data_IF_368384118689
#
_entry.id   IF_368384118689
#
_cell.length_a   1.000
_cell.length_b   1.000
_cell.length_c   1.000
_cell.angle_alpha   90.00
_cell.angle_beta   90.00
_cell.angle_gamma   90.00
#
_symmetry.space_group_name_H-M   'P 1'
#
loop_
_entity.id
_entity.type
_entity.pdbx_description
1 polymer ?
#
# COMPACT_ATOMS: atom_id res chain seq x y z
N UNK A 1 -14.63 -13.93 -8.05
CA UNK A 1 -16.08 -13.07 -8.17
C UNK A 1 -17.03 -13.28 -9.82
N UNK A 2 -16.07 -14.64 -10.45
CA UNK A 2 -17.04 -14.88 -11.84
C UNK A 2 -17.97 -15.25 -10.73
N UNK A 3 -19.08 -14.89 -11.96
CA UNK A 3 -20.46 -15.18 -12.10
C UNK A 3 -21.28 -14.76 -10.23
N UNK A 4 -20.46 -13.86 -9.77
CA UNK A 4 -20.92 -13.76 -8.90
C UNK A 4 -21.22 -11.74 -8.35
N UNK A 5 -20.56 -11.11 -9.71
CA UNK A 5 -20.45 -9.97 -9.76
C UNK A 5 -21.79 -9.15 -10.82
N UNK A 6 -22.48 -8.30 -10.55
CA UNK A 6 -23.23 -7.29 -11.30
C UNK A 6 -22.56 -6.77 -12.28
N UNK A 7 -21.57 -6.41 -12.42
CA UNK A 7 -21.09 -5.61 -13.52
C UNK A 7 -19.87 -5.91 -13.78
N UNK A 8 -18.86 -5.72 -15.11
CA UNK A 8 -17.80 -5.92 -15.42
C UNK A 8 -16.80 -5.58 -13.83
N UNK A 9 -15.34 -6.61 -13.74
CA UNK A 9 -14.65 -6.64 -12.79
C UNK A 9 -13.06 -6.96 -13.08
N UNK A 10 -12.08 -6.15 -12.55
CA UNK A 10 -11.08 -6.79 -12.65
C UNK A 10 -9.91 -6.60 -10.95
N UNK A 11 -8.96 -6.55 -11.13
CA UNK A 11 -8.07 -6.79 -9.76
C UNK A 11 -6.89 -5.52 -9.67
N UNK A 12 -6.51 -5.37 -8.61
CA UNK A 12 -5.35 -4.79 -8.10
C UNK A 12 -4.31 -5.49 -7.44
N UNK A 13 -3.25 -6.13 -8.25
CA UNK A 13 -2.40 -6.76 -7.14
C UNK A 13 -1.47 -6.27 -6.50
N UNK A 14 -1.57 -6.75 -5.12
CA UNK A 14 -0.45 -6.32 -4.43
C UNK A 14 0.59 -6.97 -4.39
N UNK A 15 1.78 -6.23 -4.00
CA UNK A 15 3.02 -5.98 -4.33
C UNK A 15 3.46 -5.68 -2.88
N UNK A 16 4.25 -6.80 -1.81
CA UNK A 16 4.21 -6.81 -0.44
C UNK A 16 5.89 -7.29 -0.44
N UNK A 17 6.64 -7.75 -1.33
CA UNK A 17 7.90 -8.08 -0.86
C UNK A 17 8.76 -7.77 -2.47
N UNK A 18 9.99 -7.50 -2.80
CA UNK A 18 10.51 -7.64 -3.86
C UNK A 18 11.85 -8.10 -3.89
N UNK A 19 11.86 -8.61 -5.15
CA UNK A 19 12.65 -9.88 -5.29
C UNK A 19 12.95 -10.50 -7.21
N UNK A 20 13.58 -10.98 -7.22
CA UNK A 20 14.36 -11.90 -8.69
C UNK A 20 12.26 -12.61 -9.18
N UNK A 21 12.15 -13.59 -7.88
CA UNK A 21 10.68 -14.34 -8.25
C UNK A 21 9.88 -12.83 -8.12
N UNK A 22 9.51 -12.28 -7.79
CA UNK A 22 8.34 -11.02 -7.59
C UNK A 22 8.43 -10.40 -8.21
N UNK A 23 9.36 -10.17 -9.13
CA UNK A 23 9.75 -9.25 -10.24
C UNK A 23 9.00 -9.95 -11.57
N UNK A 24 9.18 -11.28 -11.64
CA UNK A 24 9.22 -12.20 -12.85
C UNK A 24 7.61 -12.30 -12.47
N UNK A 25 7.01 -12.62 -11.52
CA UNK A 25 5.23 -12.68 -11.22
C UNK A 25 4.62 -11.50 -12.02
N UNK A 26 5.49 -10.02 -11.21
CA UNK A 26 4.92 -8.63 -11.95
C UNK A 26 4.40 -9.02 -13.48
N UNK A 27 5.61 -9.31 -14.16
CA UNK A 27 5.78 -9.44 -15.75
C UNK A 27 4.73 -10.63 -16.04
N UNK A 28 4.28 -11.59 -15.62
CA UNK A 28 3.19 -12.48 -15.49
C UNK A 28 2.03 -11.47 -15.37
N UNK A 29 1.23 -10.84 -14.57
CA UNK A 29 0.05 -10.58 -14.15
C UNK A 29 0.00 -9.47 -15.24
N UNK A 30 1.33 -9.14 -15.43
CA UNK A 30 0.82 -7.85 -16.77
C UNK A 30 0.46 -8.68 -18.11
N UNK A 31 1.05 -9.46 -18.19
CA UNK A 31 1.06 -10.61 -19.43
C UNK A 31 -0.39 -10.96 -19.18
N UNK A 32 -0.93 -11.58 -19.01
CA UNK A 32 -2.61 -11.61 -18.49
C UNK A 32 -3.62 -10.48 -18.08
N UNK A 33 -3.05 -9.28 -18.14
CA UNK A 33 -3.96 -8.39 -18.63
C UNK A 33 -4.31 -7.35 -16.95
N UNK A 34 -3.51 -7.69 -16.49
CA UNK A 34 -3.50 -6.62 -14.78
C UNK A 34 -2.20 -6.04 -14.79
N UNK A 35 -2.93 -4.38 -14.81
CA UNK A 35 -2.10 -3.68 -14.85
C UNK A 35 -1.90 -2.70 -14.31
N UNK A 36 -2.57 -3.07 -13.00
CA UNK A 36 -2.99 -2.04 -11.73
C UNK A 36 -2.67 -3.05 -10.48
N UNK A 37 -1.85 -2.42 -9.50
CA UNK A 37 -0.82 -2.60 -8.64
C UNK A 37 -1.25 -2.33 -7.66
N UNK A 38 -1.39 -2.79 -6.16
CA UNK A 38 -0.82 -1.67 -4.82
C UNK A 38 -0.05 -2.04 -3.75
N UNK A 39 0.39 -1.00 -3.19
CA UNK A 39 1.35 -1.27 -2.42
C UNK A 39 1.03 -0.26 -0.73
N UNK A 40 1.58 -0.96 -0.03
CA UNK A 40 1.33 -0.44 1.34
C UNK A 40 2.82 0.33 1.57
N UNK A 41 2.92 1.89 2.45
CA UNK A 41 3.92 1.99 4.20
C UNK A 41 3.64 2.04 4.99
N UNK A 42 2.44 1.12 5.59
CA UNK A 42 1.68 1.14 6.34
C UNK A 42 1.47 -0.74 6.13
N UNK A 43 1.12 -0.77 7.56
CA UNK A 43 0.60 -2.63 8.09
C UNK A 43 1.82 -3.68 7.81
N UNK A 44 2.26 -3.98 9.36
CA UNK A 44 3.56 -4.71 9.36
C UNK A 44 3.10 -5.74 8.02
N UNK A 45 2.45 -6.27 8.15
CA UNK A 45 2.16 -7.51 7.19
C UNK A 45 2.52 -7.33 5.70
N UNK A 46 2.53 -6.32 5.17
CA UNK A 46 1.99 -5.67 4.11
C UNK A 46 2.88 -4.48 3.59
N UNK A 47 3.69 -3.89 4.28
CA UNK A 47 4.83 -2.53 4.38
C UNK A 47 5.70 -3.18 3.40
N UNK A 48 6.06 -2.12 2.35
CA UNK A 48 7.28 -2.13 1.48
C UNK A 48 8.18 -0.77 1.92
N UNK A 49 9.74 -1.51 1.99
CA UNK A 49 10.15 -0.25 2.41
C UNK A 49 11.25 0.45 1.32
N UNK A 50 11.53 1.52 1.35
CA UNK A 50 11.58 2.55 0.36
C UNK A 50 12.59 2.32 -0.68
N UNK A 51 13.30 1.44 -0.61
CA UNK A 51 14.52 0.91 -1.47
C UNK A 51 13.24 -0.20 -2.32
N UNK A 52 12.42 -0.96 -2.15
CA UNK A 52 11.93 -1.44 -2.61
C UNK A 52 11.07 -1.02 -3.64
N UNK A 53 10.19 -0.05 -3.21
CA UNK A 53 9.29 0.92 -3.07
C UNK A 53 9.42 1.55 -4.66
N UNK A 54 10.94 2.01 -4.38
CA UNK A 54 10.99 2.88 -5.84
C UNK A 54 11.89 2.01 -7.04
N UNK A 55 12.06 0.76 -6.89
CA UNK A 55 12.71 -0.36 -7.87
C UNK A 55 11.06 -0.70 -8.28
N UNK A 56 9.98 -1.03 -7.21
CA UNK A 56 8.61 -1.44 -7.90
C UNK A 56 7.90 -0.05 -8.72
N UNK A 57 8.12 0.81 -8.33
CA UNK A 57 7.15 2.16 -8.83
C UNK A 57 8.12 2.52 -10.12
N UNK A 58 9.72 2.21 -10.42
CA UNK A 58 10.17 2.21 -11.51
C UNK A 58 9.86 1.21 -12.54
N UNK A 59 9.96 -0.20 -12.28
CA UNK A 59 9.69 -1.52 -13.02
C UNK A 59 8.12 -0.99 -13.27
N UNK A 60 7.16 -0.65 -13.05
CA UNK A 60 5.98 -0.52 -13.11
C UNK A 60 5.49 0.34 -13.99
N UNK A 61 6.49 2.11 -14.18
CA UNK A 61 6.39 2.72 -15.07
C UNK A 61 6.54 2.62 -16.31
N UNK A 62 7.54 1.92 -15.95
CA UNK A 62 8.66 1.35 -17.58
C UNK A 62 7.53 0.37 -18.69
N UNK A 63 6.72 -0.19 -16.77
CA UNK A 63 5.90 -1.25 -17.95
C UNK A 63 4.48 -0.25 -18.86
N UNK A 64 4.24 0.97 -18.43
CA UNK A 64 3.11 1.54 -18.35
C UNK A 64 1.55 1.22 -17.59
N UNK A 65 2.37 0.74 -16.27
CA UNK A 65 1.36 -0.01 -15.53
C UNK A 65 0.90 1.13 -14.67
N UNK A 66 0.09 0.92 -13.53
CA UNK A 66 -0.64 1.96 -12.24
C UNK A 66 -0.39 1.41 -11.01
N UNK A 67 0.18 2.28 -10.57
CA UNK A 67 0.64 2.09 -8.88
C UNK A 67 -0.56 2.85 -7.99
N UNK A 68 -1.51 2.22 -7.07
CA UNK A 68 -1.72 3.14 -5.94
C UNK A 68 -1.06 1.98 -4.84
N UNK A 69 -0.70 3.73 -4.05
CA UNK A 69 -0.11 3.40 -2.63
C UNK A 69 -0.33 3.93 -1.07
N UNK A 70 -0.93 2.95 -0.63
CA UNK A 70 -1.47 3.43 0.83
C UNK A 70 0.03 3.81 1.90
N UNK A 71 -0.52 5.12 1.60
CA UNK A 71 0.42 6.63 2.13
C UNK A 71 0.38 6.83 3.29
N UNK A 72 0.71 6.43 4.57
CA UNK A 72 0.97 6.78 6.08
C UNK A 72 1.93 6.53 6.41
N UNK A 73 2.34 7.47 7.66
CA UNK A 73 3.78 7.00 8.43
C UNK A 73 3.41 6.16 9.37
N UNK A 74 3.62 4.98 9.18
CA UNK A 74 3.48 3.52 10.24
C UNK A 74 4.34 4.01 11.63
N UNK A 75 5.44 4.52 11.49
CA UNK A 75 6.25 4.48 12.60
C UNK A 75 5.44 5.39 13.79
N UNK A 76 4.66 6.70 13.09
CA UNK A 76 3.75 7.79 14.16
C UNK A 76 2.69 7.01 14.49
N UNK A 77 1.80 6.82 13.49
CA UNK A 77 0.78 5.78 13.76
C UNK A 77 0.79 4.71 14.84
N UNK A 78 1.91 3.98 15.04
CA UNK A 78 2.43 2.81 16.12
C UNK A 78 2.00 3.52 17.34
N UNK A 79 3.09 4.95 17.36
CA UNK A 79 3.21 5.43 18.48
C UNK A 79 1.74 6.35 19.32
N UNK A 80 1.13 6.92 18.39
CA UNK A 80 0.28 7.55 18.18
C UNK A 80 -1.02 6.32 19.09
N UNK A 81 -1.43 5.04 18.02
CA UNK A 81 -2.03 4.22 18.83
C UNK A 81 -1.67 3.54 20.47
N UNK A 82 -0.04 3.50 20.60
CA UNK A 82 0.19 3.04 21.70
C UNK A 82 0.07 4.32 23.10
N UNK A 83 -0.18 5.24 22.36
CA UNK A 83 -0.40 6.36 23.76
C UNK A 83 -1.92 6.02 23.95
N UNK A 84 -2.90 6.31 22.57
CA UNK A 84 -4.36 6.51 22.85
C UNK A 84 -4.53 4.78 23.50
N UNK A 85 -3.99 3.33 23.28
CA UNK A 85 -4.09 2.35 24.24
C UNK A 85 -3.63 2.72 26.04
N UNK A 86 -2.65 3.34 25.82
CA UNK A 86 -2.10 3.82 27.45
C UNK A 86 -3.44 4.58 28.40
N UNK A 87 -4.42 6.00 27.21
CA UNK A 87 -5.02 6.62 28.10
C UNK A 87 -6.15 5.52 28.42
N UNK A 88 -6.64 4.68 27.42
CA UNK A 88 -7.76 4.11 27.65
C UNK A 88 -9.14 4.32 26.49
N UNK A 89 -8.15 4.85 25.50
CA UNK A 89 -8.98 5.72 24.19
C UNK A 89 -8.70 4.16 23.43
N UNK A 90 -10.08 3.59 23.49
CA UNK A 90 -9.93 2.78 22.81
C UNK A 90 -11.20 2.44 21.41
N UNK A 91 -11.86 3.74 21.47
CA UNK A 91 -13.39 3.47 20.77
C UNK A 91 -12.63 4.21 19.28
N UNK A 92 -13.81 3.52 17.98
CA UNK A 92 -13.56 3.87 16.53
C UNK A 92 -13.45 5.35 16.61
N UNK A 93 -13.76 6.24 17.28
CA UNK A 93 -14.17 7.84 17.92
C UNK A 93 -12.71 8.28 17.61
N UNK A 94 -11.65 7.49 18.01
CA UNK A 94 -10.19 8.11 18.10
C UNK A 94 -9.16 7.30 16.88
N UNK A 95 -10.15 6.95 15.99
CA UNK A 95 -9.57 6.57 14.67
C UNK A 95 -9.01 7.71 14.02
N UNK A 96 -9.54 8.98 13.82
CA UNK A 96 -9.20 9.95 13.41
C UNK A 96 -7.75 10.62 14.09
N UNK A 97 -7.87 10.47 15.41
CA UNK A 97 -6.78 10.88 16.46
C UNK A 97 -5.67 10.41 16.06
N UNK A 98 -5.26 8.78 16.05
CA UNK A 98 -3.89 8.23 15.35
C UNK A 98 -3.68 7.73 14.00
N UNK A 99 -4.58 8.49 13.51
CA UNK A 99 -4.19 8.85 11.99
C UNK A 99 -4.56 9.69 11.22
N UNK A 100 -4.06 10.68 11.76
CA UNK A 100 -4.54 12.67 11.61
C UNK A 100 -3.38 12.44 10.04
N UNK A 101 -3.97 13.09 9.01
CA UNK A 101 -4.10 13.78 7.45
C UNK A 101 -2.70 13.89 7.48
N UNK A 102 -1.74 14.60 8.49
CA UNK A 102 -0.56 15.23 8.15
C UNK A 102 0.06 13.76 8.13
N UNK A 103 -0.50 12.56 8.89
CA UNK A 103 0.53 11.10 8.31
C UNK A 103 0.66 10.65 7.15
N UNK A 104 -0.60 11.09 6.12
CA UNK A 104 -0.61 10.69 5.07
C UNK A 104 0.10 11.57 4.35
N UNK A 105 -0.14 13.27 4.22
CA UNK A 105 0.61 14.17 3.17
C UNK A 105 2.11 14.14 3.77
N UNK A 106 2.57 13.74 4.99
CA UNK A 106 4.37 13.49 5.35
C UNK A 106 4.55 12.42 4.74
N UNK A 107 4.15 11.32 3.92
CA UNK A 107 4.81 10.45 3.36
C UNK A 107 4.36 10.00 1.60
N UNK A 108 3.77 11.00 1.27
CA UNK A 108 3.31 11.55 -0.40
C UNK A 108 5.06 12.33 -0.55
N UNK A 109 5.77 13.12 0.72
CA UNK A 109 6.70 13.63 -0.25
C UNK A 109 7.44 13.23 -0.93
N UNK A 110 8.02 11.86 -0.43
CA UNK A 110 9.57 11.28 -1.13
C UNK A 110 8.83 10.56 -2.25
N UNK A 111 7.84 10.34 -2.98
CA UNK A 111 7.14 10.03 -4.08
C UNK A 111 6.76 10.92 -5.49
N UNK A 112 7.16 11.86 -4.84
CA UNK A 112 6.91 13.28 -6.04
C UNK A 112 8.86 14.01 -6.78
#
# INVERSE_FOLDING_TARGET
>A
ADGKCSCDYSFHMSIVEWNDETEAEVQDMIDHGITSFKLYMTYPAMIVNDCDMYKILKKLGECGCFAGVHCENAGVIDALISEAKKEGRLGPENHPLVRPDTMEANSRQPLN
#
